data_IF_121680000721
#
_entry.id   IF_121680000721
#
_cell.length_a   1.000
_cell.length_b   1.000
_cell.length_c   1.000
_cell.angle_alpha   90.00
_cell.angle_beta   90.00
_cell.angle_gamma   90.00
#
_symmetry.space_group_name_H-M   'P 1'
#
loop_
_entity.id
_entity.type
_entity.pdbx_description
1 polymer ?
#
# COMPACT_ATOMS: atom_id res chain seq x y z
N UNK A 1 -27.78 9.97 22.83
CA UNK A 1 -28.42 11.50 22.06
C UNK A 1 -28.03 12.24 21.39
N UNK A 2 -26.45 12.50 21.67
CA UNK A 2 -26.36 12.97 20.61
C UNK A 2 -25.54 12.24 19.08
N UNK A 3 -25.04 10.87 19.37
CA UNK A 3 -25.05 9.86 18.42
C UNK A 3 -25.93 9.86 17.02
N UNK A 4 -27.56 9.84 17.84
CA UNK A 4 -28.81 9.74 17.10
C UNK A 4 -29.00 10.95 16.29
N UNK A 5 -28.61 12.06 16.90
CA UNK A 5 -29.20 13.67 15.92
C UNK A 5 -27.64 14.13 15.13
N UNK A 6 -26.24 13.18 15.53
CA UNK A 6 -25.77 13.65 13.90
C UNK A 6 -26.02 11.98 13.20
N UNK A 7 -26.17 11.33 13.21
CA UNK A 7 -26.99 10.26 12.53
C UNK A 7 -28.11 10.27 11.62
N UNK A 8 -28.77 11.18 12.44
CA UNK A 8 -30.27 12.13 11.70
C UNK A 8 -29.93 13.26 11.00
N UNK A 9 -29.10 13.87 11.28
CA UNK A 9 -28.37 15.32 10.63
C UNK A 9 -27.57 14.25 9.15
N UNK A 10 -26.74 13.61 9.24
CA UNK A 10 -26.28 13.05 7.99
C UNK A 10 -27.44 12.33 7.46
N UNK A 11 -28.61 11.68 7.40
CA UNK A 11 -29.41 11.15 6.78
C UNK A 11 -30.08 12.58 5.94
N UNK A 12 -30.40 13.46 6.39
CA UNK A 12 -30.91 14.88 6.53
C UNK A 12 -29.99 15.45 5.52
N UNK A 13 -29.02 15.14 5.36
CA UNK A 13 -27.98 15.63 4.09
C UNK A 13 -28.00 15.57 2.55
N UNK A 14 -28.32 15.82 1.66
CA UNK A 14 -28.37 15.66 -0.30
C UNK A 14 -27.37 15.39 -0.19
N UNK A 15 -27.76 13.57 -0.34
CA UNK A 15 -26.42 13.06 -1.13
C UNK A 15 -25.88 13.39 -2.78
N UNK A 16 -24.88 13.35 -2.83
CA UNK A 16 -24.72 14.16 -4.17
C UNK A 16 -23.87 12.72 -5.15
N UNK A 17 -24.46 13.02 -6.39
CA UNK A 17 -24.00 11.98 -7.24
C UNK A 17 -22.39 12.27 -7.72
N UNK A 18 -21.93 11.21 -8.19
CA UNK A 18 -20.66 11.01 -8.83
C UNK A 18 -20.77 12.51 -9.68
N UNK A 19 -21.47 12.60 -10.73
CA UNK A 19 -21.74 13.98 -11.75
C UNK A 19 -21.56 15.13 -10.68
N UNK A 20 -21.81 15.66 -9.99
CA UNK A 20 -22.41 16.39 -9.08
C UNK A 20 -21.27 16.85 -8.33
N UNK A 21 -20.30 15.58 -7.76
CA UNK A 21 -18.88 15.46 -7.00
C UNK A 21 -17.77 16.05 -7.76
N UNK A 22 -17.84 15.71 -9.32
CA UNK A 22 -16.84 15.91 -9.83
C UNK A 22 -17.09 17.05 -10.58
N UNK A 23 -18.08 17.95 -10.34
CA UNK A 23 -18.16 18.95 -11.51
C UNK A 23 -17.61 20.03 -10.55
N UNK A 24 -17.80 19.77 -9.07
CA UNK A 24 -17.64 21.01 -7.99
C UNK A 24 -15.84 20.85 -7.76
N UNK A 25 -14.97 21.97 -7.77
CA UNK A 25 -13.75 22.11 -8.15
C UNK A 25 -13.01 21.05 -6.79
N UNK A 26 -13.20 21.55 -6.01
CA UNK A 26 -12.89 20.86 -4.48
C UNK A 26 -12.81 19.85 -4.27
N UNK A 27 -14.12 19.08 -4.52
CA UNK A 27 -14.85 17.73 -4.20
C UNK A 27 -13.72 17.03 -4.97
N UNK A 28 -13.66 17.11 -6.66
CA UNK A 28 -12.90 17.08 -7.55
C UNK A 28 -11.63 16.34 -7.27
N UNK A 29 -10.96 17.34 -6.35
CA UNK A 29 -9.62 17.05 -6.07
C UNK A 29 -9.90 16.02 -5.09
N UNK A 30 -10.66 16.61 -4.00
CA UNK A 30 -10.98 15.14 -3.10
C UNK A 30 -10.60 13.69 -3.49
N UNK A 31 -11.79 13.32 -4.47
CA UNK A 31 -11.48 12.03 -4.82
C UNK A 31 -10.48 11.90 -5.53
N UNK A 32 -10.00 12.65 -6.13
CA UNK A 32 -8.63 12.57 -7.27
C UNK A 32 -7.40 11.92 -6.05
N UNK A 33 -7.70 12.58 -4.74
CA UNK A 33 -6.52 12.37 -3.85
C UNK A 33 -7.44 11.29 -3.45
N UNK A 34 -8.61 10.53 -3.06
CA UNK A 34 -8.55 9.13 -2.74
C UNK A 34 -8.25 8.42 -3.56
N UNK A 35 -8.61 8.38 -4.68
CA UNK A 35 -8.68 7.48 -5.95
C UNK A 35 -6.60 7.06 -5.98
N UNK A 36 -6.06 8.34 -5.86
CA UNK A 36 -4.37 8.23 -5.80
C UNK A 36 -4.21 7.49 -4.97
N UNK A 37 -4.72 7.72 -3.54
CA UNK A 37 -4.21 6.86 -2.16
C UNK A 37 -4.77 5.31 -2.41
N UNK A 38 -6.03 5.13 -3.29
CA UNK A 38 -5.97 3.56 -3.43
C UNK A 38 -5.40 2.96 -4.01
N UNK A 39 -5.06 3.79 -5.14
CA UNK A 39 -4.16 3.10 -6.35
C UNK A 39 -2.47 2.86 -5.83
N UNK A 40 -2.05 4.01 -5.01
CA UNK A 40 -0.69 3.38 -4.63
C UNK A 40 -0.45 2.74 -3.15
N UNK A 41 -1.80 2.51 -2.57
CA UNK A 41 -1.73 1.23 -1.75
C UNK A 41 -1.41 0.09 -2.49
N UNK A 42 -2.33 -0.32 -2.97
CA UNK A 42 -2.12 -1.68 -4.44
C UNK A 42 -0.55 -1.60 -5.35
N UNK A 43 -0.09 -0.04 -5.52
CA UNK A 43 1.19 0.01 -6.01
C UNK A 43 2.37 -0.52 -5.44
N UNK A 44 2.49 -0.24 -3.97
CA UNK A 44 3.46 -0.69 -3.15
C UNK A 44 3.92 -2.69 -3.06
N UNK A 45 3.03 -2.79 -4.16
CA UNK A 45 3.42 -4.36 -4.30
C UNK A 45 3.11 -5.31 -3.53
N UNK A 46 2.70 -4.97 -1.95
CA UNK A 46 1.76 -5.86 -1.00
C UNK A 46 1.49 -7.22 -1.10
N UNK A 47 0.67 -7.22 -2.57
CA UNK A 47 -0.53 -8.69 -2.96
C UNK A 47 0.97 -9.09 -3.15
N UNK A 48 1.76 -8.95 -4.03
CA UNK A 48 2.47 -9.63 -5.03
C UNK A 48 3.17 -10.20 -3.69
N UNK A 49 3.88 -9.62 -2.20
CA UNK A 49 4.46 -10.86 -1.74
C UNK A 49 3.84 -11.67 -0.85
N UNK A 50 1.99 -10.83 -0.80
CA UNK A 50 1.12 -12.06 0.12
C UNK A 50 1.36 -13.12 -1.19
N UNK A 51 0.56 -13.13 -2.38
CA UNK A 51 0.35 -13.99 -2.94
C UNK A 51 1.49 -15.16 -3.58
N UNK A 52 2.56 -14.31 -4.07
CA UNK A 52 3.82 -15.03 -4.97
C UNK A 52 4.59 -15.48 -3.97
N UNK A 53 4.75 -15.07 -2.73
CA UNK A 53 5.92 -15.24 -1.87
C UNK A 53 6.68 -17.33 -1.93
N UNK A 54 5.62 -17.70 -1.84
CA UNK A 54 6.06 -19.06 -2.28
C UNK A 54 6.28 -19.30 -3.24
N UNK A 55 6.54 -18.46 -4.48
CA UNK A 55 7.34 -18.73 -5.75
C UNK A 55 8.64 -18.09 -5.92
N UNK A 56 8.86 -16.81 -5.21
CA UNK A 56 9.71 -15.84 -5.28
C UNK A 56 10.43 -16.84 -4.10
N UNK A 57 10.32 -17.42 -3.27
CA UNK A 57 11.23 -18.19 -1.83
C UNK A 57 11.77 -19.79 -2.75
N UNK A 58 11.00 -19.80 -3.37
CA UNK A 58 11.70 -21.06 -4.48
C UNK A 58 12.14 -20.63 -5.81
N UNK A 59 12.45 -19.56 -6.24
CA UNK A 59 12.69 -19.10 -7.51
C UNK A 59 14.13 -17.79 -6.78
N UNK A 60 14.68 -18.52 -5.32
CA UNK A 60 15.76 -18.00 -4.73
C UNK A 60 16.37 -19.27 -3.71
N UNK A 61 15.79 -20.32 -4.09
CA UNK A 61 16.53 -21.79 -4.22
C UNK A 61 16.03 -22.50 -2.42
N UNK A 62 14.57 -22.30 -2.47
CA UNK A 62 14.11 -22.58 -1.26
C UNK A 62 13.50 -24.07 -2.01
N UNK A 63 13.14 -25.29 -1.23
CA UNK A 63 12.05 -26.09 -1.48
C UNK A 63 11.13 -25.83 -1.90
N UNK A 64 10.33 -26.27 -2.35
CA UNK A 64 8.72 -26.44 -2.40
C UNK A 64 8.00 -25.63 -1.17
N UNK A 65 8.36 -26.98 -0.48
CA UNK A 65 7.65 -27.47 0.91
C UNK A 65 8.30 -26.03 2.30
N UNK A 66 9.76 -26.03 2.03
CA UNK A 66 9.96 -24.59 2.74
C UNK A 66 8.98 -24.04 2.55
N UNK A 67 9.53 -23.27 0.69
CA UNK A 67 8.95 -22.44 0.83
C UNK A 67 7.46 -21.62 1.07
N UNK A 68 6.46 -23.36 1.50
CA UNK A 68 5.72 -22.97 1.65
C UNK A 68 5.03 -22.70 3.07
N UNK A 69 6.00 -23.47 4.05
CA UNK A 69 6.36 -22.93 5.43
C UNK A 69 6.89 -22.05 5.71
N UNK A 70 7.58 -21.22 5.01
CA UNK A 70 8.58 -19.99 5.70
C UNK A 70 7.21 -18.94 5.37
N UNK A 71 6.52 -18.84 4.11
CA UNK A 71 5.20 -17.94 3.88
C UNK A 71 4.61 -17.61 5.20
N UNK A 72 4.60 -18.69 6.11
CA UNK A 72 3.94 -18.73 7.20
C UNK A 72 4.04 -17.83 8.10
N UNK A 73 5.53 -17.43 8.30
CA UNK A 73 6.20 -16.55 9.15
C UNK A 73 5.46 -15.18 8.55
N UNK A 74 5.61 -14.96 7.64
CA UNK A 74 5.09 -13.22 6.84
C UNK A 74 3.93 -13.54 7.14
N UNK A 75 2.97 -14.35 7.04
CA UNK A 75 1.71 -13.92 7.63
C UNK A 75 1.56 -14.06 8.96
N UNK A 76 2.56 -14.21 10.01
CA UNK A 76 2.76 -13.96 11.43
C UNK A 76 3.26 -12.19 11.81
N UNK A 77 4.02 -11.51 10.81
CA UNK A 77 4.52 -10.53 10.44
C UNK A 77 3.19 -9.72 9.71
N UNK A 78 2.62 -10.15 9.26
CA UNK A 78 1.18 -9.23 9.09
C UNK A 78 0.47 -8.96 10.29
N UNK A 79 0.07 -10.30 10.59
CA UNK A 79 -0.71 -10.23 11.84
C UNK A 79 -0.28 -9.31 13.13
N UNK A 80 1.13 -9.25 13.27
CA UNK A 80 1.49 -8.29 14.45
C UNK A 80 1.85 -7.26 13.82
N UNK A 81 1.89 -6.70 12.45
CA UNK A 81 2.14 -5.45 11.88
C UNK A 81 0.59 -4.84 11.84
N UNK A 82 -0.10 -5.17 11.88
CA UNK A 82 -1.29 -5.29 11.50
C UNK A 82 -2.23 -4.28 13.07
N UNK A 83 -2.00 -5.86 14.32
CA UNK A 83 -1.83 -4.93 15.56
C UNK A 83 -1.16 -3.95 16.36
N UNK A 84 0.07 -3.76 15.76
CA UNK A 84 0.68 -2.95 15.81
C UNK A 84 0.07 -1.59 15.07
N UNK A 85 -0.29 -1.67 14.11
CA UNK A 85 -0.98 -0.59 12.89
C UNK A 85 -2.42 0.05 13.82
N UNK A 86 -3.07 -0.64 14.92
CA UNK A 86 -3.97 0.09 15.55
C UNK A 86 -3.52 1.12 16.44
N UNK A 87 -2.22 0.35 17.06
CA UNK A 87 -1.62 1.35 18.20
C UNK A 87 -0.81 2.69 17.89
N UNK A 88 0.03 2.33 16.51
CA UNK A 88 0.72 3.23 15.69
C UNK A 88 -0.32 4.38 15.39
N UNK A 89 -1.35 3.96 14.61
CA UNK A 89 -2.56 4.91 14.11
C UNK A 89 -3.12 5.92 14.97
N UNK A 90 -3.34 4.81 16.33
CA UNK A 90 -3.97 5.82 17.49
C UNK A 90 -3.34 7.16 18.31
N UNK A 91 -1.77 6.89 17.91
CA UNK A 91 -0.60 7.64 18.90
C UNK A 91 -0.28 8.62 17.61
N UNK A 92 -0.11 8.53 16.64
CA UNK A 92 0.64 9.66 16.08
C UNK A 92 -0.55 10.14 14.43
N UNK A 93 -0.11 11.01 14.04
CA UNK A 93 -0.41 11.70 12.91
C UNK A 93 -0.97 11.06 11.66
N UNK A 94 -1.76 10.62 11.18
CA UNK A 94 -2.32 10.10 9.72
C UNK A 94 -1.12 10.25 8.99
N UNK A 95 -0.94 11.69 8.60
CA UNK A 95 0.02 11.82 7.54
C UNK A 95 1.49 11.58 7.64
N UNK A 96 1.78 11.56 9.10
CA UNK A 96 3.48 10.92 9.42
C UNK A 96 3.11 9.66 9.45
N UNK A 97 2.38 8.84 9.98
CA UNK A 97 2.35 7.61 10.06
C UNK A 97 2.44 7.32 8.32
N UNK A 98 1.89 7.39 7.34
CA UNK A 98 1.64 6.97 6.03
C UNK A 98 3.08 7.71 5.35
N UNK A 99 3.58 9.24 5.48
CA UNK A 99 5.20 9.25 5.06
C UNK A 99 5.98 7.96 5.88
N UNK A 100 6.06 7.82 6.69
CA UNK A 100 7.44 7.08 7.62
C UNK A 100 6.85 5.60 6.91
N UNK A 101 5.71 5.00 6.07
CA UNK A 101 5.52 3.72 5.98
C UNK A 101 5.83 3.61 4.55
N UNK A 102 5.34 4.47 3.58
CA UNK A 102 6.24 4.65 2.36
C UNK A 102 7.65 5.33 2.29
N UNK A 103 8.13 5.84 3.44
CA UNK A 103 9.93 6.15 3.16
C UNK A 103 10.10 4.45 3.50
N UNK A 104 9.80 3.73 4.40
CA UNK A 104 9.92 2.26 5.24
C UNK A 104 9.72 1.27 3.61
N UNK A 105 8.53 1.49 3.10
CA UNK A 105 8.56 0.56 1.69
C UNK A 105 9.85 0.90 1.17
N UNK A 106 10.02 1.37 0.54
CA UNK A 106 10.57 2.18 -0.76
C UNK A 106 12.18 1.38 -0.10
N UNK A 107 12.37 1.99 1.05
CA UNK A 107 13.94 1.64 1.33
C UNK A 107 13.97 -0.21 1.65
N UNK A 108 12.73 -0.86 1.79
CA UNK A 108 12.79 -2.40 1.87
C UNK A 108 12.58 -3.02 0.72
N UNK A 109 12.09 -2.29 -0.51
CA UNK A 109 11.72 -2.86 -1.87
C UNK A 109 13.00 -2.39 -2.52
N UNK A 110 14.05 -1.31 -2.63
CA UNK A 110 15.29 -0.75 -2.86
C UNK A 110 16.15 -1.65 -2.01
N UNK A 111 16.17 -2.38 -0.71
CA UNK A 111 16.93 -3.04 -0.45
C UNK A 111 16.99 -5.08 -1.18
N UNK A 112 15.32 -4.54 -1.44
CA UNK A 112 14.75 -6.14 -1.83
C UNK A 112 15.62 -6.37 -3.20
N UNK A 113 15.11 -5.20 -4.29
CA UNK A 113 15.73 -4.86 -5.48
C UNK A 113 17.88 -5.10 -5.41
N UNK A 114 18.54 -4.48 -5.04
CA UNK A 114 19.49 -4.81 -4.31
C UNK A 114 20.15 -6.37 -4.61
N UNK A 115 19.73 -6.75 -3.21
CA UNK A 115 19.59 -8.32 -3.28
C UNK A 115 19.37 -8.91 -4.29
N UNK A 116 18.39 -8.85 -5.20
CA UNK A 116 18.01 -9.60 -6.22
C UNK A 116 19.23 -9.04 -7.28
N UNK A 117 20.07 -7.91 -7.75
CA UNK A 117 21.33 -7.55 -8.57
C UNK A 117 22.11 -8.36 -8.10
N UNK A 118 21.81 -7.69 -6.72
CA UNK A 118 23.91 -8.33 -6.39
C UNK A 118 23.73 -9.99 -5.88
N UNK A 119 23.10 -10.27 -5.60
CA UNK A 119 22.99 -11.52 -4.89
C UNK A 119 22.35 -12.73 -5.26
N UNK A 120 21.63 -12.94 -6.20
CA UNK A 120 20.63 -13.63 -7.30
C UNK A 120 20.69 -13.67 -8.22
N UNK A 121 21.11 -12.60 -9.08
CA UNK A 121 21.09 -13.03 -10.48
C UNK A 121 22.85 -13.72 -10.91
N UNK A 122 23.48 -12.75 -9.79
CA UNK A 122 24.82 -13.64 -11.05
C UNK A 122 24.92 -15.02 -10.45
N UNK A 123 24.28 -15.67 -9.81
CA UNK A 123 23.98 -17.52 -9.77
C UNK A 123 22.97 -17.81 -10.20
N UNK A 124 22.19 -17.52 -11.14
CA UNK A 124 20.50 -17.68 -11.42
C UNK A 124 21.78 -18.19 -13.34
N UNK A 125 21.58 -19.63 -13.29
CA UNK A 125 21.97 -20.53 -14.97
C UNK A 125 20.48 -20.22 -16.04
N UNK A 126 21.35 -20.51 -17.48
CA UNK A 126 20.14 -20.48 -18.44
C UNK A 126 19.44 -21.40 -18.52
N UNK A 127 19.02 -22.35 -17.33
CA UNK A 127 17.62 -23.26 -17.31
C UNK A 127 16.93 -22.85 -16.24
N UNK A 128 16.89 -21.51 -15.14
CA UNK A 128 16.82 -20.76 -13.89
C UNK A 128 16.80 -21.80 -13.23
N UNK A 129 17.85 -22.61 -12.76
CA UNK A 129 18.45 -23.17 -11.47
C UNK A 129 19.28 -21.56 -11.07
N UNK A 130 19.53 -22.63 -9.86
CA UNK A 130 20.84 -21.82 -9.49
C UNK A 130 22.27 -22.75 -8.87
N UNK A 131 23.24 -21.70 -9.32
CA UNK A 131 24.90 -22.08 -8.69
C UNK A 131 24.62 -22.33 -7.38
N UNK A 132 25.11 -23.77 -7.06
CA UNK A 132 25.40 -23.75 -5.75
C UNK A 132 26.79 -23.07 -4.99
N UNK A 133 27.29 -22.27 -5.46
CA UNK A 133 27.64 -21.23 -5.37
C UNK A 133 26.97 -20.41 -4.65
N UNK A 134 25.95 -20.18 -4.74
CA UNK A 134 25.08 -18.95 -4.32
C UNK A 134 25.10 -18.85 -2.83
N UNK A 135 25.53 -17.66 -2.22
CA UNK A 135 25.72 -17.74 -0.45
C UNK A 135 24.65 -18.53 0.06
N UNK A 136 24.52 -19.19 0.98
CA UNK A 136 23.23 -19.93 1.32
C UNK A 136 22.17 -18.58 2.30
N UNK A 137 23.03 -17.67 2.97
CA UNK A 137 22.52 -16.77 3.31
C UNK A 137 21.38 -15.91 2.19
N UNK A 138 21.81 -15.86 0.80
CA UNK A 138 20.95 -14.79 0.45
C UNK A 138 19.52 -15.36 0.46
N UNK A 139 18.70 -16.34 0.02
CA UNK A 139 17.61 -16.62 0.24
C UNK A 139 17.25 -16.29 1.75
N UNK A 140 17.54 -16.28 2.73
CA UNK A 140 17.10 -15.65 4.34
C UNK A 140 17.42 -14.57 4.07
N UNK A 141 18.12 -13.74 3.32
CA UNK A 141 17.90 -11.97 3.68
C UNK A 141 16.55 -12.10 2.62
N UNK A 142 16.79 -12.61 1.49
CA UNK A 142 15.12 -11.90 0.49
C UNK A 142 13.98 -12.26 1.51
N UNK A 143 13.90 -13.16 2.47
CA UNK A 143 12.83 -13.71 3.31
C UNK A 143 12.77 -12.35 4.40
N UNK A 144 13.82 -12.05 5.25
CA UNK A 144 13.69 -11.38 6.26
C UNK A 144 13.50 -10.05 5.56
N UNK A 145 13.60 -9.53 4.36
CA UNK A 145 13.08 -8.10 4.19
C UNK A 145 11.75 -8.29 3.42
N UNK A 146 11.40 -9.00 2.68
CA UNK A 146 9.94 -9.46 2.52
C UNK A 146 9.29 -9.46 4.15
N UNK A 147 9.57 -9.69 5.04
CA UNK A 147 8.46 -9.99 6.08
C UNK A 147 8.78 -8.68 6.81
N UNK A 148 9.83 -7.74 6.89
CA UNK A 148 10.09 -6.40 7.23
C UNK A 148 9.46 -5.49 6.24
N UNK A 149 9.39 -5.83 4.59
CA UNK A 149 8.39 -4.81 4.16
C UNK A 149 6.79 -5.16 4.27
N UNK A 150 6.42 -6.59 4.47
CA UNK A 150 5.27 -6.83 4.98
C UNK A 150 4.48 -6.55 6.65
N UNK A 151 5.72 -6.74 7.40
CA UNK A 151 5.62 -5.96 8.47
C UNK A 151 4.97 -4.17 8.16
N UNK A 152 5.91 -3.43 7.64
CA UNK A 152 5.88 -1.94 7.59
C UNK A 152 4.40 -1.88 6.33
N UNK A 153 3.94 -2.74 5.76
CA UNK A 153 3.09 -2.04 5.12
C UNK A 153 1.43 -2.60 6.61
N UNK A 154 1.49 -3.52 6.90
CA UNK A 154 0.54 -3.86 7.68
C UNK A 154 0.37 -2.58 8.99
N UNK A 155 1.85 -1.98 9.28
CA UNK A 155 1.89 -1.58 10.50
C UNK A 155 1.29 0.30 10.20
N UNK A 156 1.05 -0.23 8.87
CA UNK A 156 0.77 1.82 8.95
C UNK A 156 -0.92 1.46 8.14
N UNK A 157 -1.84 0.71 8.70
CA UNK A 157 -3.48 0.71 7.61
C UNK A 157 -4.02 1.99 7.34
N UNK A 158 -3.10 3.56 6.53
CA UNK A 158 -3.62 4.88 7.08
C UNK A 158 -4.35 5.08 5.50
N UNK A 159 -4.77 4.19 5.08
CA UNK A 159 -5.03 4.26 3.36
C UNK A 159 -6.56 4.05 4.06
N UNK A 160 -7.21 2.96 4.57
CA UNK A 160 -8.45 2.65 5.01
C UNK A 160 -9.19 3.93 5.74
N UNK A 161 -8.11 4.36 6.37
CA UNK A 161 -8.68 5.34 7.73
C UNK A 161 -9.21 6.70 7.13
N UNK A 162 -7.94 7.11 6.02
CA UNK A 162 -8.40 7.60 4.77
C UNK A 162 -9.63 8.18 4.06
N UNK A 163 -10.01 6.68 3.67
CA UNK A 163 -11.03 6.16 3.04
C UNK A 163 -12.32 7.09 3.62
N UNK A 164 -12.10 6.93 5.23
CA UNK A 164 -13.28 7.25 5.87
C UNK A 164 -13.38 8.22 6.06
N UNK A 165 -12.35 9.38 6.14
CA UNK A 165 -11.99 10.51 6.83
C UNK A 165 -11.73 11.71 5.76
N UNK A 166 -11.36 10.98 4.93
CA UNK A 166 -11.28 11.99 3.59
C UNK A 166 -12.68 12.66 2.83
N UNK A 167 -13.70 12.15 2.37
CA UNK A 167 -14.52 12.55 2.42
C UNK A 167 -15.81 12.74 2.95
N UNK A 168 -16.42 14.61 2.84
CA UNK A 168 -17.12 14.78 3.14
C UNK A 168 -18.44 14.13 3.21
N UNK A 169 -19.45 14.40 4.15
CA UNK A 169 -21.05 13.73 4.27
C UNK A 169 -21.94 13.65 3.00
N UNK A 170 -22.36 14.41 2.26
CA UNK A 170 -22.65 14.61 0.85
C UNK A 170 -22.10 13.83 -0.10
N UNK A 171 -20.89 13.67 -0.20
CA UNK A 171 -19.93 12.34 -0.93
C UNK A 171 -19.71 11.17 -0.88
N UNK A 172 -19.12 10.91 0.51
CA UNK A 172 -18.75 10.43 1.09
C UNK A 172 -18.56 8.56 1.03
N UNK A 173 -20.27 8.23 0.55
CA UNK A 173 -20.64 6.76 0.12
C UNK A 173 -20.00 6.65 -1.84
N UNK A 174 -20.14 7.63 -2.82
CA UNK A 174 -19.89 7.89 -3.77
C UNK A 174 -18.17 7.86 -3.89
N UNK A 175 -17.36 8.95 -2.90
CA UNK A 175 -16.14 9.09 -3.33
C UNK A 175 -15.19 7.70 -2.21
N UNK A 176 -15.89 7.27 -1.36
CA UNK A 176 -15.32 5.48 -0.74
C UNK A 176 -15.52 4.54 -2.01
N UNK A 177 -16.32 4.45 -2.45
CA UNK A 177 -16.92 3.72 -3.61
C UNK A 177 -15.58 3.66 -4.42
N UNK A 178 -15.99 4.65 -5.28
CA UNK A 178 -14.97 4.97 -6.09
C UNK A 178 -13.16 5.16 -5.66
N UNK A 179 -13.05 5.46 -4.58
CA UNK A 179 -11.46 4.79 -4.26
C UNK A 179 -11.22 3.86 -3.93
N UNK A 180 -12.25 2.70 -3.29
CA UNK A 180 -12.11 1.53 -3.31
C UNK A 180 -12.27 0.49 -4.04
N UNK A 181 -12.85 0.84 -5.20
CA UNK A 181 -13.07 0.52 -6.74
C UNK A 181 -11.76 0.36 -7.44
N UNK A 182 -11.32 1.58 -7.42
CA UNK A 182 -9.81 1.96 -7.99
C UNK A 182 -8.51 1.28 -7.35
N UNK A 183 -9.25 0.83 -6.13
CA UNK A 183 -7.78 0.26 -5.47
C UNK A 183 -8.10 -1.50 -5.62
N UNK A 184 -9.03 -1.99 -5.70
CA UNK A 184 -9.06 -3.18 -6.62
C UNK A 184 -9.24 -3.64 -7.65
N UNK A 185 -8.99 -2.71 -8.87
CA UNK A 185 -8.74 -2.61 -9.83
C UNK A 185 -7.34 -2.35 -10.45
N UNK A 186 -6.67 -2.14 -9.10
CA UNK A 186 -5.17 -1.51 -9.35
C UNK A 186 -4.81 -2.75 -8.21
N UNK A 187 -5.10 -3.40 -7.66
CA UNK A 187 -4.79 -4.81 -7.03
C UNK A 187 -4.51 -5.82 -8.19
N UNK A 188 -6.08 -5.85 -9.00
CA UNK A 188 -6.34 -6.73 -9.90
C UNK A 188 -4.82 -6.81 -11.37
N UNK A 189 -4.61 -5.43 -11.64
CA UNK A 189 -3.64 -5.04 -12.66
C UNK A 189 -2.17 -5.63 -11.72
N UNK A 190 -2.12 -5.18 -10.70
CA UNK A 190 -0.75 -5.33 -10.17
C UNK A 190 0.13 -7.01 -10.09
N UNK A 191 -1.05 -7.84 -9.55
CA UNK A 191 -1.18 -9.26 -9.24
C UNK A 191 -1.18 -9.96 -10.71
N UNK A 192 -1.93 -8.94 -12.14
CA UNK A 192 -2.02 -10.19 -13.32
C UNK A 192 -0.34 -9.48 -13.95
N UNK A 193 0.28 -8.07 -13.90
CA UNK A 193 1.35 -7.57 -14.27
C UNK A 193 2.59 -8.21 -13.64
N UNK A 194 2.57 -9.04 -12.14
CA UNK A 194 4.17 -9.05 -11.30
C UNK A 194 4.72 -10.51 -11.85
N UNK A 195 3.76 -11.48 -12.26
CA UNK A 195 4.77 -12.81 -12.54
C UNK A 195 5.20 -12.50 -13.73
N UNK A 196 4.61 -11.73 -15.36
CA UNK A 196 5.04 -11.81 -16.09
C UNK A 196 6.24 -10.84 -15.87
N UNK A 197 6.27 -9.59 -15.11
CA UNK A 197 7.23 -8.84 -14.66
C UNK A 197 8.63 -9.69 -14.42
N UNK A 198 8.24 -10.48 -13.35
CA UNK A 198 9.32 -11.05 -12.92
C UNK A 198 10.05 -12.53 -13.92
N UNK A 199 9.57 -12.64 -14.57
CA UNK A 199 10.37 -13.66 -15.66
C UNK A 199 10.84 -12.92 -16.51
N UNK A 200 10.33 -11.53 -17.13
CA UNK A 200 11.17 -10.91 -18.21
C UNK A 200 12.08 -10.31 -17.93
N UNK A 201 12.01 -9.37 -16.52
CA UNK A 201 12.75 -8.88 -16.57
C UNK A 201 13.70 -8.63 -14.76
N UNK A 202 13.36 -10.16 -14.47
CA UNK A 202 13.88 -10.44 -12.97
C UNK A 202 13.53 -9.66 -11.75
N UNK A 203 14.13 -10.10 -10.87
CA UNK A 203 13.53 -9.41 -9.17
C UNK A 203 14.51 -7.82 -9.61
N UNK A 204 15.51 -8.08 -10.06
CA UNK A 204 16.04 -6.98 -9.15
C UNK A 204 15.43 -5.88 -10.06
N UNK A 205 15.25 -5.74 -11.40
CA UNK A 205 14.51 -4.90 -12.42
C UNK A 205 12.78 -4.62 -11.89
N UNK A 206 12.26 -6.00 -11.23
CA UNK A 206 10.78 -5.68 -11.27
C UNK A 206 10.83 -5.07 -9.29
N UNK A 207 11.40 -5.37 -8.58
CA UNK A 207 11.32 -4.48 -7.44
C UNK A 207 12.24 -3.22 -7.67
N UNK A 208 12.97 -2.93 -8.64
CA UNK A 208 13.24 -1.87 -8.63
C UNK A 208 12.06 -0.85 -9.10
N UNK A 209 11.16 -1.42 -9.69
CA UNK A 209 9.72 -0.47 -10.73
C UNK A 209 9.44 -0.38 -9.38
N UNK A 210 9.09 -1.01 -8.55
CA UNK A 210 8.21 -0.94 -7.56
C UNK A 210 8.48 0.08 -6.09
N UNK A 211 9.71 -0.28 -5.76
CA UNK A 211 10.28 0.81 -5.48
C UNK A 211 10.28 2.32 -6.09
N UNK A 212 10.46 2.80 -7.30
CA UNK A 212 10.53 3.76 -7.75
C UNK A 212 9.11 4.65 -7.51
N UNK A 213 8.18 3.64 -7.89
CA UNK A 213 6.60 3.86 -7.64
C UNK A 213 6.75 3.78 -6.32
N UNK A 214 6.64 3.66 -5.30
CA UNK A 214 6.35 3.71 -3.82
C UNK A 214 7.12 4.93 -3.84
N UNK A 215 8.36 5.77 -3.84
CA UNK A 215 9.28 6.75 -3.96
C UNK A 215 8.37 7.88 -4.58
N UNK A 216 7.84 7.95 -5.45
CA UNK A 216 6.60 8.62 -5.91
C UNK A 216 5.03 8.73 -5.11
N UNK A 217 4.91 7.76 -4.37
CA UNK A 217 3.58 7.73 -3.27
C UNK A 217 4.48 8.57 -1.98
N UNK A 218 5.87 8.40 -1.70
CA UNK A 218 5.63 8.56 -0.56
C UNK A 218 5.71 10.66 -0.67
N UNK A 219 6.66 10.65 -2.00
CA UNK A 219 6.24 12.25 -2.58
C UNK A 219 4.62 13.05 -2.34
N UNK A 220 3.78 12.13 -2.82
CA UNK A 220 2.54 11.94 -2.56
C UNK A 220 2.00 12.99 -1.54
N UNK A 221 2.35 11.74 -0.22
CA UNK A 221 2.22 12.05 1.37
C UNK A 221 2.67 13.12 1.35
N UNK A 222 3.64 13.48 1.03
CA UNK A 222 4.42 14.71 1.83
C UNK A 222 4.19 15.65 0.97
N UNK A 223 3.49 16.13 0.09
CA UNK A 223 3.28 17.10 -0.86
C UNK A 223 1.50 17.29 -0.93
N UNK A 224 0.82 16.11 -1.02
CA UNK A 224 -0.62 16.36 -1.55
C UNK A 224 -1.55 15.95 -0.17
N UNK A 225 -1.61 14.54 0.44
CA UNK A 225 -2.18 14.38 1.74
C UNK A 225 -2.34 15.27 2.67
N UNK A 226 -3.65 15.54 3.03
CA UNK A 226 -3.59 16.22 4.28
C UNK A 226 -3.76 15.72 5.06
N UNK A 227 -3.50 16.66 6.38
CA UNK A 227 -3.76 15.40 8.11
C UNK A 227 -5.15 15.65 8.55
N UNK A 228 -5.89 14.98 8.60
CA UNK A 228 -7.00 14.32 9.25
C UNK A 228 -7.45 13.78 10.90
N UNK A 229 -6.75 13.62 11.82
CA UNK A 229 -6.48 13.14 12.79
C UNK A 229 -6.92 14.87 13.83
N UNK A 230 -6.30 15.62 13.53
CA UNK A 230 -6.54 16.48 14.62
C UNK A 230 -8.04 17.26 14.12
N UNK A 231 -8.81 16.86 13.41
CA UNK A 231 -10.01 17.99 12.94
C UNK A 231 -11.02 16.99 13.33
N UNK A 232 -12.25 17.37 13.32
CA UNK A 232 -13.36 16.99 13.35
C UNK A 232 -14.20 16.41 11.85
N UNK A 233 -14.96 16.03 11.64
CA UNK A 233 -14.96 15.58 9.80
C UNK A 233 -15.71 17.07 9.25
N UNK A 234 -16.73 17.74 9.90
CA UNK A 234 -16.79 19.07 9.62
C UNK A 234 -15.70 20.29 9.29
N UNK A 235 -14.75 20.09 10.03
CA UNK A 235 -13.52 21.11 10.33
C UNK A 235 -12.72 20.78 8.98
N UNK A 236 -12.52 19.44 8.56
CA UNK A 236 -12.18 18.79 7.74
C UNK A 236 -12.32 19.62 6.39
N UNK A 237 -14.05 18.96 6.20
CA UNK A 237 -14.85 19.60 4.85
C UNK A 237 -14.38 21.42 4.88
N UNK A 238 -14.50 22.14 5.25
CA UNK A 238 -13.91 23.43 5.61
C UNK A 238 -12.84 23.82 5.09
N UNK A 239 -11.75 23.05 5.82
CA UNK A 239 -9.91 23.69 5.35
C UNK A 239 -10.46 22.83 3.77
N UNK A 240 -10.46 21.72 3.13
CA UNK A 240 -10.21 20.99 1.83
C UNK A 240 -10.85 22.04 0.83
N UNK A 241 -12.25 22.68 1.98
CA UNK A 241 -13.18 23.30 0.54
C UNK A 241 -12.34 24.64 0.37
N UNK A 242 -11.76 25.43 1.53
CA UNK A 242 -10.75 26.82 1.49
C UNK A 242 -9.67 26.60 0.77
N UNK A 243 -9.03 25.43 0.96
CA UNK A 243 -7.57 24.87 0.29
C UNK A 243 -8.26 24.89 -0.88
N UNK A 244 -8.74 24.27 -1.99
CA UNK A 244 -8.98 23.66 -2.99
C UNK A 244 -10.47 23.99 -3.92
N UNK A 245 -10.89 25.79 -3.53
CA UNK A 245 -11.96 26.20 -4.05
C UNK A 245 -11.29 27.04 -5.26
#
# INVERSE_FOLDING_TARGET
>A
EQMVEVNRQEEEEEKWTLRQAWNTKWTRKILLIGIALGCFDQLTGINTAMYYLPKILHAVGFSSADSITLNVYTGIASCIGAGTGLWVVSKFLRRHVGIYQEAGITIALSTLALVFAFGVAPYEMEDGTFSADMPAMVPWLVLVIVAIFVFIKQSGTVVWIYMGELFPGKIRGVGNGLAVGCLWIMNAIVTAVFPPMIENFGGAVTYGIFAAINFVALLFYIKVVPETKIYSLEEIEERLEKMYS
#
